data_IF_415989206541
#
_entry.id   IF_415989206541
#
_cell.length_a   1.000
_cell.length_b   1.000
_cell.length_c   1.000
_cell.angle_alpha   90.00
_cell.angle_beta   90.00
_cell.angle_gamma   90.00
#
_symmetry.space_group_name_H-M   'P 1'
#
loop_
_entity.id
_entity.type
_entity.pdbx_description
1 polymer ?
#
# COMPACT_ATOMS: atom_id res chain seq x y z
N UNK A 1 -27.84 3.31 26.69
CA UNK A 1 -26.62 2.98 27.09
C UNK A 1 -25.77 3.14 25.58
N UNK A 2 -26.60 2.48 24.31
CA UNK A 2 -26.08 2.04 23.14
C UNK A 2 -26.12 3.31 22.24
N UNK A 3 -26.82 4.68 22.52
CA UNK A 3 -26.78 6.18 21.94
C UNK A 3 -25.86 6.13 22.11
N UNK A 4 -25.42 6.55 23.48
CA UNK A 4 -24.01 7.42 24.16
C UNK A 4 -22.91 6.48 23.77
N UNK A 5 -22.48 5.56 23.52
CA UNK A 5 -21.61 5.29 23.36
C UNK A 5 -21.03 5.23 21.63
N UNK A 6 -22.51 5.21 20.71
CA UNK A 6 -22.32 5.30 19.30
C UNK A 6 -21.77 6.74 19.14
N UNK A 7 -22.61 7.95 19.98
CA UNK A 7 -22.34 8.90 20.12
C UNK A 7 -20.79 9.44 20.20
N UNK A 8 -20.04 8.63 21.25
CA UNK A 8 -18.85 9.16 21.44
C UNK A 8 -18.00 8.77 21.07
N UNK A 9 -18.12 7.03 20.47
CA UNK A 9 -17.22 6.67 19.17
C UNK A 9 -17.53 7.74 18.11
N UNK A 10 -18.37 8.39 17.97
CA UNK A 10 -18.55 9.17 16.30
C UNK A 10 -17.71 10.05 16.47
N UNK A 11 -17.64 11.09 17.88
CA UNK A 11 -17.07 12.08 17.89
C UNK A 11 -15.80 12.48 18.04
N UNK A 12 -15.30 11.14 18.45
CA UNK A 12 -13.48 11.03 18.77
C UNK A 12 -13.31 10.99 17.03
N UNK A 13 -14.17 9.50 16.32
CA UNK A 13 -13.29 9.03 15.14
C UNK A 13 -13.95 9.08 13.66
N UNK A 14 -15.17 10.20 13.84
CA UNK A 14 -16.11 10.12 12.86
C UNK A 14 -16.55 8.92 12.34
N UNK A 15 -16.60 7.78 12.44
CA UNK A 15 -17.12 6.57 12.12
C UNK A 15 -18.01 6.22 13.69
N UNK A 16 -19.18 5.09 13.44
CA UNK A 16 -19.24 4.28 14.09
C UNK A 16 -18.61 3.13 14.36
N UNK A 17 -18.58 2.33 15.58
CA UNK A 17 -18.44 1.14 16.29
C UNK A 17 -18.45 -0.22 14.86
N UNK A 18 -17.80 -1.20 14.44
CA UNK A 18 -18.12 -2.29 13.62
C UNK A 18 -18.87 -2.99 14.49
N UNK A 19 -18.99 -3.26 15.24
CA UNK A 19 -19.48 -4.19 16.20
C UNK A 19 -19.42 -3.75 17.31
N UNK A 20 -20.92 -4.64 18.60
CA UNK A 20 -21.04 -4.68 20.01
C UNK A 20 -19.14 -4.91 20.39
N UNK A 21 -18.60 -5.65 19.98
CA UNK A 21 -17.20 -6.17 20.63
C UNK A 21 -16.05 -5.05 19.80
N UNK A 22 -16.19 -4.11 19.05
CA UNK A 22 -15.13 -3.06 18.57
C UNK A 22 -15.15 -2.24 20.17
N UNK A 23 -15.73 -1.93 20.89
CA UNK A 23 -16.10 -0.98 21.59
C UNK A 23 -15.36 -1.68 23.39
N UNK A 24 -13.86 -0.84 23.39
CA UNK A 24 -13.33 -1.41 24.75
C UNK A 24 -14.27 -1.52 25.93
N UNK A 25 -14.53 -2.21 27.28
CA UNK A 25 -15.33 -2.15 28.37
C UNK A 25 -14.57 -1.27 29.09
N UNK A 26 -13.85 -0.51 29.21
CA UNK A 26 -13.24 0.28 29.81
C UNK A 26 -14.17 1.62 29.54
N UNK A 27 -14.87 2.07 28.33
CA UNK A 27 -15.52 2.85 27.67
C UNK A 27 -16.69 2.98 28.01
N UNK A 28 -17.34 1.82 27.79
CA UNK A 28 -18.04 1.49 28.69
C UNK A 28 -18.69 1.51 29.79
N UNK A 29 -18.09 1.27 31.02
CA UNK A 29 -17.95 1.34 32.08
C UNK A 29 -18.04 2.97 32.46
N UNK A 30 -17.12 3.52 31.64
CA UNK A 30 -17.06 5.12 32.29
C UNK A 30 -18.80 5.63 31.56
N UNK A 31 -18.80 5.64 30.40
CA UNK A 31 -20.24 5.84 29.93
C UNK A 31 -21.48 5.42 30.76
N UNK A 32 -20.99 4.39 31.74
CA UNK A 32 -22.28 4.01 32.31
C UNK A 32 -22.15 4.69 33.81
N UNK A 33 -20.93 4.67 34.22
CA UNK A 33 -21.17 6.18 35.61
C UNK A 33 -21.55 7.37 34.90
N UNK A 34 -21.32 8.06 34.10
CA UNK A 34 -21.64 9.06 34.09
C UNK A 34 -22.72 9.59 33.35
N UNK A 35 -23.69 8.31 32.93
CA UNK A 35 -25.24 8.24 32.93
C UNK A 35 -26.09 8.15 33.76
N UNK A 36 -25.23 7.22 35.07
CA UNK A 36 -25.91 6.48 36.63
C UNK A 36 -27.11 5.11 35.74
N UNK A 37 -26.13 4.58 35.25
CA UNK A 37 -27.31 3.69 34.55
C UNK A 37 -26.46 2.37 34.55
N UNK A 38 -26.77 1.09 34.40
CA UNK A 38 -26.36 -0.20 34.70
C UNK A 38 -25.53 -0.45 33.31
N UNK A 39 -24.05 -0.96 33.15
CA UNK A 39 -23.34 -1.46 32.08
C UNK A 39 -24.10 -2.70 31.65
N UNK A 40 -25.09 -3.28 31.88
CA UNK A 40 -25.87 -4.24 31.54
C UNK A 40 -26.69 -3.70 30.60
N UNK A 41 -27.43 -2.50 30.30
CA UNK A 41 -27.75 -1.97 29.44
C UNK A 41 -26.90 -1.81 27.94
N UNK A 42 -25.68 -1.92 28.22
CA UNK A 42 -24.90 -1.85 26.88
C UNK A 42 -25.44 -3.36 26.02
N UNK A 43 -25.28 -4.39 26.66
CA UNK A 43 -25.55 -6.13 26.30
C UNK A 43 -26.93 -5.70 25.76
N UNK A 44 -28.43 -5.66 26.18
CA UNK A 44 -29.29 -5.15 25.97
C UNK A 44 -29.69 -4.26 24.86
N UNK A 45 -28.91 -3.48 24.57
CA UNK A 45 -28.89 -2.63 23.02
C UNK A 45 -28.81 -3.52 21.90
N UNK A 46 -29.75 -3.42 20.88
CA UNK A 46 -30.05 -3.96 19.98
C UNK A 46 -28.49 -3.50 18.93
N UNK A 47 -28.06 -4.06 18.74
CA UNK A 47 -27.01 -3.64 17.69
C UNK A 47 -27.22 -4.13 15.85
N UNK A 48 -28.01 -4.39 15.54
CA UNK A 48 -29.22 -4.73 14.09
C UNK A 48 -30.03 -3.78 14.24
N UNK A 49 -31.10 -3.63 13.24
CA UNK A 49 -32.32 -3.06 12.80
C UNK A 49 -32.97 -1.77 13.07
N UNK A 50 -33.94 -1.29 13.08
CA UNK A 50 -34.31 0.15 12.79
C UNK A 50 -33.95 0.87 14.26
N UNK A 51 -33.66 0.83 15.52
CA UNK A 51 -33.25 1.30 16.80
C UNK A 51 -31.70 1.58 16.33
N UNK A 52 -30.67 1.12 15.95
CA UNK A 52 -29.57 1.50 16.01
C UNK A 52 -29.67 2.73 14.44
N UNK A 53 -30.23 2.52 13.48
CA UNK A 53 -30.30 3.25 12.22
C UNK A 53 -30.72 4.04 12.86
N UNK A 54 -31.51 4.03 13.54
CA UNK A 54 -32.18 5.84 13.86
C UNK A 54 -31.26 6.53 14.53
N UNK A 55 -30.51 5.74 15.64
CA UNK A 55 -29.90 6.46 16.21
C UNK A 55 -28.46 7.18 15.36
N UNK A 56 -27.99 6.35 14.59
CA UNK A 56 -26.67 6.59 13.59
C UNK A 56 -27.36 7.88 12.86
N UNK A 57 -28.75 8.15 12.37
CA UNK A 57 -29.04 9.26 11.49
C UNK A 57 -29.34 10.19 12.46
N UNK A 58 -29.53 10.32 13.33
CA UNK A 58 -29.61 11.68 14.65
C UNK A 58 -28.48 11.95 15.02
N UNK A 59 -27.12 11.08 15.77
CA UNK A 59 -25.94 10.90 15.27
C UNK A 59 -25.42 12.00 14.11
N UNK A 60 -25.72 11.42 12.92
CA UNK A 60 -24.87 12.22 12.08
C UNK A 60 -25.37 13.84 11.83
N UNK A 61 -26.92 13.80 12.05
CA UNK A 61 -27.43 15.09 11.57
C UNK A 61 -26.64 16.25 12.56
N UNK A 62 -26.36 15.70 13.77
CA UNK A 62 -26.87 16.16 15.00
C UNK A 62 -24.50 17.09 14.85
N UNK A 63 -23.66 15.88 13.66
CA UNK A 63 -22.45 16.91 13.58
C UNK A 63 -22.50 17.24 11.79
N UNK A 64 -23.56 17.42 11.29
CA UNK A 64 -23.82 17.62 10.12
C UNK A 64 -23.11 16.87 9.20
N UNK A 65 -23.03 15.52 9.49
CA UNK A 65 -22.55 14.56 8.40
C UNK A 65 -23.97 13.98 6.97
N UNK A 66 -23.24 14.26 5.94
CA UNK A 66 -23.58 13.47 4.81
C UNK A 66 -23.78 12.04 4.25
N UNK A 67 -24.71 11.64 3.77
CA UNK A 67 -24.29 9.99 3.45
C UNK A 67 -23.63 10.50 2.16
N UNK A 68 -21.99 9.73 2.14
CA UNK A 68 -21.84 9.17 0.99
C UNK A 68 -22.28 9.02 -0.21
N UNK A 69 -21.99 9.64 -1.37
CA UNK A 69 -22.61 9.21 -2.52
C UNK A 69 -21.46 8.40 -3.60
N UNK A 70 -21.79 7.42 -4.86
CA UNK A 70 -20.88 7.40 -5.77
C UNK A 70 -19.82 8.16 -6.20
N UNK A 71 -20.48 9.41 -6.53
CA UNK A 71 -19.51 10.64 -7.25
C UNK A 71 -18.64 11.29 -5.74
N UNK A 72 -18.98 10.90 -5.09
CA UNK A 72 -18.11 11.21 -3.51
C UNK A 72 -16.68 10.26 -3.17
N UNK A 73 -17.00 8.70 -3.49
CA UNK A 73 -15.91 7.74 -3.69
C UNK A 73 -15.50 7.83 -4.89
N UNK A 74 -15.73 8.31 -6.10
CA UNK A 74 -14.68 8.81 -7.09
C UNK A 74 -14.03 9.64 -6.69
N UNK A 75 -14.40 11.09 -6.39
CA UNK A 75 -13.45 12.16 -5.68
C UNK A 75 -12.87 11.80 -4.93
N UNK A 76 -12.69 10.85 -3.90
CA UNK A 76 -11.73 10.34 -2.89
C UNK A 76 -10.36 9.78 -3.56
N UNK A 77 -10.95 8.70 -4.66
CA UNK A 77 -9.74 7.44 -5.29
C UNK A 77 -9.35 8.96 -5.86
N UNK A 78 -9.85 10.02 -6.58
CA UNK A 78 -8.85 10.49 -7.56
C UNK A 78 -8.02 11.68 -6.19
N UNK A 79 -8.53 12.28 -5.20
CA UNK A 79 -7.42 12.71 -4.76
C UNK A 79 -6.58 11.65 -3.50
N UNK A 80 -6.77 10.51 -3.54
CA UNK A 80 -6.00 9.21 -3.09
C UNK A 80 -5.09 9.00 -3.93
N UNK A 81 -5.42 9.18 -5.43
CA UNK A 81 -4.30 9.11 -6.35
C UNK A 81 -3.16 10.09 -6.13
N UNK A 82 -4.03 11.46 -6.16
CA UNK A 82 -3.07 12.62 -6.70
C UNK A 82 -2.35 13.11 -5.30
N UNK A 83 -2.81 13.35 -3.90
CA UNK A 83 -2.39 14.01 -2.78
C UNK A 83 -1.29 12.56 -1.61
N UNK A 84 -1.86 11.24 -1.82
CA UNK A 84 -1.40 10.00 -0.69
C UNK A 84 -0.56 9.54 -1.54
N UNK A 85 -1.34 8.45 -2.58
CA UNK A 85 -0.61 7.25 -3.51
C UNK A 85 1.09 7.96 -4.41
N UNK A 86 1.33 8.90 -4.64
CA UNK A 86 2.39 9.92 -4.85
C UNK A 86 3.18 9.71 -3.98
N UNK A 87 3.11 9.16 -2.45
CA UNK A 87 4.29 9.19 -1.37
C UNK A 87 3.99 7.73 -0.91
N UNK A 88 2.90 7.34 -0.55
CA UNK A 88 2.89 5.98 0.13
C UNK A 88 1.51 5.16 -0.42
N UNK A 89 1.87 3.53 -0.27
CA UNK A 89 1.23 2.37 -0.65
C UNK A 89 1.33 1.58 0.53
N UNK A 90 1.72 1.77 1.65
CA UNK A 90 0.76 1.22 2.20
C UNK A 90 -0.63 1.16 2.76
N UNK A 91 -1.70 0.00 2.41
CA UNK A 91 -2.70 0.18 2.42
C UNK A 91 -3.48 0.52 3.80
N UNK A 92 -2.79 0.56 4.83
CA UNK A 92 -3.44 0.87 6.34
C UNK A 92 -3.56 2.51 6.28
N UNK A 93 -1.54 2.81 5.78
CA UNK A 93 -2.31 4.91 5.82
C UNK A 93 -2.68 5.04 4.81
N UNK A 94 -2.73 5.03 3.78
CA UNK A 94 -4.14 5.09 2.39
C UNK A 94 -5.40 5.03 3.15
N UNK A 95 -5.53 3.94 3.93
CA UNK A 95 -7.21 3.69 4.29
C UNK A 95 -7.46 4.93 5.59
N UNK A 96 -6.07 5.39 6.48
CA UNK A 96 -6.63 6.16 7.42
C UNK A 96 -6.26 8.13 6.80
N UNK A 97 -5.51 8.37 6.01
CA UNK A 97 -6.01 9.28 4.89
C UNK A 97 -7.38 9.17 4.19
N UNK A 98 -7.91 8.29 4.01
CA UNK A 98 -8.83 7.73 3.47
C UNK A 98 -10.44 8.82 4.62
N UNK A 99 -10.75 7.91 5.54
CA UNK A 99 -11.01 8.44 6.56
C UNK A 99 -10.48 9.39 7.00
N UNK A 100 -9.22 10.50 7.13
CA UNK A 100 -9.38 11.90 7.66
C UNK A 100 -10.07 12.83 6.58
N UNK A 101 -9.64 12.31 4.99
CA UNK A 101 -10.56 13.24 3.70
C UNK A 101 -11.82 12.70 4.47
N UNK A 102 -12.43 11.80 4.55
CA UNK A 102 -13.81 11.67 4.74
C UNK A 102 -14.56 12.74 5.72
N UNK A 103 -14.36 12.51 7.26
CA UNK A 103 -13.99 13.67 7.92
C UNK A 103 -13.62 15.05 7.74
N UNK A 104 -13.43 15.61 7.06
CA UNK A 104 -12.96 16.87 6.91
C UNK A 104 -14.11 17.18 5.87
N UNK A 105 -14.57 16.23 5.09
CA UNK A 105 -15.48 16.26 4.05
C UNK A 105 -16.88 16.36 4.49
N UNK A 106 -16.96 15.74 5.91
CA UNK A 106 -18.47 15.45 6.42
C UNK A 106 -18.93 14.79 5.93
N UNK A 107 -18.51 13.48 5.43
CA UNK A 107 -19.04 12.32 4.65
C UNK A 107 -19.13 11.33 5.97
N UNK A 108 -20.03 10.66 5.36
CA UNK A 108 -20.37 9.38 6.16
C UNK A 108 -19.38 8.27 5.99
N UNK A 109 -18.14 7.82 6.67
CA UNK A 109 -17.46 6.89 5.68
C UNK A 109 -18.80 5.34 5.31
N UNK A 110 -18.83 5.02 4.07
CA UNK A 110 -19.24 3.90 3.51
C UNK A 110 -18.66 2.86 4.38
N UNK A 111 -19.55 1.63 4.19
CA UNK A 111 -19.16 0.66 4.49
C UNK A 111 -17.45 0.05 4.70
N UNK A 112 -16.80 -0.34 5.61
CA UNK A 112 -15.18 -0.97 5.41
C UNK A 112 -14.99 -1.53 3.91
N UNK A 113 -15.57 -2.64 3.51
CA UNK A 113 -15.52 -3.41 2.67
C UNK A 113 -15.59 -2.96 1.10
N UNK A 114 -16.60 -1.71 1.28
CA UNK A 114 -16.40 -0.92 0.18
C UNK A 114 -15.36 0.37 0.11
N UNK A 115 -14.72 1.19 1.49
CA UNK A 115 -13.71 1.56 1.41
C UNK A 115 -12.72 1.08 1.17
N UNK A 116 -12.57 -0.07 1.63
CA UNK A 116 -11.11 -1.10 1.34
C UNK A 116 -11.46 -1.43 -0.13
N UNK A 117 -12.09 -1.22 -0.82
CA UNK A 117 -12.46 -1.65 -2.58
C UNK A 117 -11.85 0.04 -3.12
N UNK A 118 -12.25 0.85 -2.74
CA UNK A 118 -11.72 2.00 -3.39
C UNK A 118 -10.72 2.03 -3.05
N UNK A 119 -9.95 1.98 -2.02
CA UNK A 119 -8.28 2.19 -1.99
C UNK A 119 -7.40 1.38 -2.37
N UNK A 120 -8.02 -0.12 -2.48
CA UNK A 120 -7.58 -1.10 -3.28
C UNK A 120 -7.13 -0.27 -4.73
N UNK A 121 -8.65 0.08 -5.43
CA UNK A 121 -8.92 0.19 -6.43
C UNK A 121 -7.89 1.11 -7.68
N UNK A 122 -7.57 2.20 -5.90
CA UNK A 122 -6.59 3.72 -6.51
C UNK A 122 -5.42 2.94 -6.52
N UNK A 123 -4.79 2.62 -5.29
CA UNK A 123 -3.80 1.37 -5.70
C UNK A 123 -3.16 0.81 -6.65
N UNK A 124 -4.12 0.11 -6.78
CA UNK A 124 -3.71 -1.00 -8.40
C UNK A 124 -3.60 0.44 -9.23
N UNK A 125 -4.50 0.93 -9.54
CA UNK A 125 -4.60 2.19 -10.84
C UNK A 125 -3.30 2.86 -11.20
N UNK A 126 -2.64 3.39 -9.56
CA UNK A 126 -1.56 4.35 -9.28
C UNK A 126 -0.48 3.04 -9.71
N UNK A 127 -0.71 2.10 -9.32
CA UNK A 127 1.01 1.35 -9.50
C UNK A 127 0.73 0.87 -10.88
N UNK A 128 -0.33 0.55 -11.84
CA UNK A 128 -0.42 0.29 -13.23
C UNK A 128 0.09 1.55 -13.68
N UNK A 129 -0.54 2.25 -13.70
CA UNK A 129 -0.36 3.99 -14.15
C UNK A 129 1.79 4.18 -14.27
N UNK A 130 2.03 3.78 -13.30
CA UNK A 130 3.62 4.01 -12.98
C UNK A 130 4.30 2.95 -13.83
N UNK A 131 4.27 1.77 -13.20
CA UNK A 131 5.02 0.90 -13.86
C UNK A 131 4.30 1.23 -15.26
N UNK A 132 3.98 1.44 -15.88
CA UNK A 132 3.27 1.92 -18.02
C UNK A 132 4.35 2.84 -17.86
N UNK A 133 4.31 4.31 -17.47
CA UNK A 133 4.72 5.29 -17.61
C UNK A 133 6.41 4.60 -17.36
N UNK A 134 6.68 4.16 -16.71
CA UNK A 134 8.46 3.69 -16.33
C UNK A 134 8.57 2.63 -17.58
N UNK A 135 7.37 2.08 -18.20
CA UNK A 135 7.96 0.96 -19.15
C UNK A 135 8.32 1.69 -20.61
N UNK A 136 7.28 2.79 -20.81
CA UNK A 136 7.58 3.63 -22.00
C UNK A 136 9.01 4.56 -22.37
N UNK A 137 9.72 4.95 -21.05
CA UNK A 137 11.07 5.72 -20.80
C UNK A 137 12.21 4.82 -21.15
N UNK A 138 11.72 3.41 -21.32
CA UNK A 138 12.66 2.31 -21.18
C UNK A 138 12.83 1.36 -22.78
N UNK A 139 13.98 1.67 -23.23
CA UNK A 139 14.48 1.36 -25.19
C UNK A 139 13.91 -0.55 -24.75
N UNK A 140 13.77 -0.56 -25.97
CA UNK A 140 13.50 -2.28 -26.00
C UNK A 140 14.94 -3.24 -26.14
N UNK A 141 16.32 -2.39 -26.20
CA UNK A 141 17.37 -2.88 -26.06
C UNK A 141 17.54 -3.15 -24.08
N UNK A 142 16.61 -2.11 -23.74
CA UNK A 142 16.96 -2.23 -22.45
C UNK A 142 15.60 -3.83 -21.85
N UNK A 143 14.80 -2.93 -22.21
CA UNK A 143 14.06 -4.78 -22.08
C UNK A 143 14.44 -5.86 -21.85
N UNK A 144 14.89 -6.23 -23.20
CA UNK A 144 15.59 -7.35 -23.44
C UNK A 144 16.94 -7.84 -22.70
N UNK A 145 17.98 -6.95 -22.24
CA UNK A 145 18.65 -6.86 -21.32
C UNK A 145 18.07 -7.18 -19.95
N UNK A 146 16.94 -6.33 -19.13
CA UNK A 146 16.44 -6.86 -18.48
C UNK A 146 15.61 -7.96 -17.82
N UNK A 147 15.37 -8.58 -19.39
CA UNK A 147 14.58 -10.09 -19.45
C UNK A 147 16.01 -10.92 -18.91
N UNK A 148 16.89 -10.62 -19.66
CA UNK A 148 18.39 -11.65 -19.55
C UNK A 148 18.64 -11.55 -18.09
N UNK A 149 18.93 -10.86 -17.15
CA UNK A 149 19.14 -10.86 -16.19
C UNK A 149 17.87 -11.83 -15.32
N UNK A 150 16.77 -11.73 -15.46
CA UNK A 150 16.10 -12.92 -14.65
C UNK A 150 16.19 -14.24 -15.13
N UNK A 151 17.27 -14.87 -16.22
CA UNK A 151 17.42 -16.25 -17.02
C UNK A 151 17.87 -16.89 -15.92
N UNK A 152 17.86 -17.75 -15.78
CA UNK A 152 18.45 -18.98 -15.10
C UNK A 152 19.11 -19.78 -16.43
N UNK A 153 19.07 -19.75 -17.41
CA UNK A 153 19.38 -21.17 -18.40
C UNK A 153 20.90 -20.66 -18.78
N UNK A 154 20.92 -18.66 -19.02
CA UNK A 154 22.09 -18.67 -19.23
C UNK A 154 23.12 -18.17 -18.32
N UNK A 155 22.99 -18.88 -17.18
CA UNK A 155 24.01 -18.66 -16.06
C UNK A 155 25.26 -19.57 -17.30
N UNK A 156 25.89 -18.86 -17.82
CA UNK A 156 27.47 -19.69 -18.24
C UNK A 156 28.03 -19.82 -17.36
N UNK A 157 27.68 -21.07 -16.21
CA UNK A 157 29.10 -21.18 -15.39
C UNK A 157 29.27 -22.45 -15.92
N UNK A 158 30.36 -23.40 -16.35
CA UNK A 158 30.91 -24.24 -16.28
C UNK A 158 31.39 -24.62 -14.67
N UNK A 159 30.15 -25.69 -13.77
CA UNK A 159 30.60 -25.72 -12.28
C UNK A 159 29.42 -26.22 -11.89
N UNK A 160 29.37 -27.51 -11.65
CA UNK A 160 28.49 -28.31 -11.01
C UNK A 160 27.88 -27.95 -9.77
N UNK A 161 27.08 -26.58 -10.01
CA UNK A 161 25.84 -26.38 -9.01
C UNK A 161 25.26 -26.69 -9.39
N UNK A 162 24.36 -27.33 -8.20
CA UNK A 162 23.29 -28.01 -8.46
C UNK A 162 22.09 -26.75 -8.57
N UNK A 163 22.39 -25.31 -8.23
CA UNK A 163 21.62 -23.83 -8.37
C UNK A 163 22.06 -23.07 -9.25
N UNK A 164 21.57 -22.80 -10.24
CA UNK A 164 21.78 -21.69 -11.31
C UNK A 164 21.29 -20.86 -10.92
N UNK A 165 22.33 -20.21 -10.48
CA UNK A 165 21.79 -18.81 -10.05
C UNK A 165 22.01 -17.16 -11.38
N UNK A 166 20.76 -16.54 -10.86
CA UNK A 166 20.30 -15.77 -12.19
C UNK A 166 21.22 -14.73 -11.95
N UNK A 167 21.51 -13.92 -13.05
CA UNK A 167 22.63 -12.40 -13.06
C UNK A 167 21.49 -11.46 -11.90
N UNK A 168 20.64 -11.42 -11.74
CA UNK A 168 19.98 -10.70 -10.90
C UNK A 168 19.89 -10.58 -9.48
N UNK A 169 19.96 -12.65 -9.23
CA UNK A 169 20.13 -12.78 -7.56
C UNK A 169 21.74 -12.40 -7.32
N UNK A 170 23.13 -12.54 -8.30
CA UNK A 170 23.83 -12.40 -8.37
C UNK A 170 24.59 -10.96 -7.92
N UNK A 171 23.59 -9.77 -8.26
CA UNK A 171 23.75 -8.25 -8.33
C UNK A 171 23.03 -8.54 -7.08
N UNK A 172 21.69 -9.09 -6.22
CA UNK A 172 21.64 -9.07 -5.08
C UNK A 172 22.36 -8.88 -4.01
N UNK A 173 23.42 -9.56 -4.41
CA UNK A 173 24.21 -10.36 -3.11
C UNK A 173 25.36 -8.89 -2.51
N UNK A 174 24.91 -8.87 -0.73
CA UNK A 174 25.65 -8.37 -0.18
C UNK A 174 26.99 -8.23 -0.42
N UNK A 175 28.02 -7.18 -0.18
CA UNK A 175 29.21 -7.36 -0.23
C UNK A 175 29.61 -8.02 0.63
N UNK A 176 30.23 -9.41 1.10
CA UNK A 176 30.91 -9.33 2.40
C UNK A 176 31.79 -8.62 3.03
N UNK A 177 33.13 -9.62 3.73
CA UNK A 177 33.95 -8.73 3.84
C UNK A 177 34.67 -7.61 3.00
N UNK A 178 34.91 -6.81 3.68
CA UNK A 178 36.24 -5.90 2.69
C UNK A 178 36.92 -6.44 2.29
N UNK A 179 37.72 -6.71 1.03
CA UNK A 179 39.11 -7.73 0.20
C UNK A 179 38.61 -6.83 -0.80
N UNK A 180 40.38 -7.37 -1.52
CA UNK A 180 40.43 -7.00 -3.03
C UNK A 180 39.31 -8.11 -3.58
N UNK A 181 38.92 -9.02 -3.23
CA UNK A 181 37.88 -9.37 -3.89
C UNK A 181 36.42 -9.08 -3.80
N UNK A 182 36.24 -9.03 -2.56
CA UNK A 182 34.67 -8.13 -2.75
C UNK A 182 34.62 -7.08 -3.35
N UNK A 183 35.89 -6.26 -3.35
CA UNK A 183 35.41 -4.62 -4.59
C UNK A 183 35.57 -5.29 -5.81
N UNK A 184 36.06 -6.32 -6.37
CA UNK A 184 36.71 -6.64 -7.28
C UNK A 184 34.66 -7.49 -8.08
N UNK A 185 34.06 -7.63 -7.44
CA UNK A 185 32.67 -8.17 -7.34
C UNK A 185 32.04 -7.36 -7.74
N UNK A 186 31.94 -6.13 -6.36
CA UNK A 186 31.04 -4.82 -6.56
C UNK A 186 31.64 -4.26 -7.37
N UNK A 187 32.47 -3.84 -8.21
CA UNK A 187 32.78 -3.20 -9.65
C UNK A 187 32.37 -4.10 -10.88
N UNK A 188 32.37 -5.44 -10.90
CA UNK A 188 31.56 -6.07 -11.48
C UNK A 188 30.50 -6.11 -11.77
N UNK A 189 29.66 -5.72 -10.35
CA UNK A 189 28.04 -5.52 -10.28
C UNK A 189 27.31 -4.41 -11.01
N UNK A 190 28.47 -3.50 -10.33
CA UNK A 190 28.03 -1.53 -11.01
C UNK A 190 28.59 -1.77 -12.39
N UNK A 191 29.23 -2.94 -12.89
CA UNK A 191 29.68 -2.55 -14.42
C UNK A 191 27.94 -3.35 -15.29
N UNK A 192 27.42 -3.97 -14.56
CA UNK A 192 26.42 -5.12 -15.20
C UNK A 192 24.89 -4.07 -15.51
N UNK A 193 25.10 -3.41 -14.12
CA UNK A 193 24.05 -2.61 -13.95
C UNK A 193 24.45 -1.36 -14.72
N UNK A 194 25.29 -0.61 -15.10
CA UNK A 194 25.58 0.33 -16.12
C UNK A 194 25.27 0.07 -17.79
N UNK A 195 25.91 -1.54 -17.78
CA UNK A 195 25.45 -2.04 -19.04
C UNK A 195 24.12 -2.36 -19.40
N UNK A 196 23.49 -2.42 -18.19
CA UNK A 196 21.43 -2.56 -18.71
C UNK A 196 20.98 -0.98 -19.92
N UNK A 197 21.93 -0.12 -19.67
CA UNK A 197 21.21 1.22 -20.30
C UNK A 197 19.94 1.50 -19.64
N UNK A 198 19.86 1.83 -18.47
CA UNK A 198 18.67 2.58 -17.67
C UNK A 198 18.89 3.91 -18.38
N UNK A 199 18.25 4.67 -18.51
CA UNK A 199 17.96 5.81 -18.40
C UNK A 199 18.19 6.97 -16.83
N UNK A 200 19.27 7.65 -16.71
CA UNK A 200 19.46 8.21 -15.71
C UNK A 200 18.70 8.82 -14.52
N UNK A 201 17.73 9.49 -15.32
CA UNK A 201 16.31 10.26 -15.17
C UNK A 201 15.39 9.45 -14.64
N UNK A 202 15.39 7.93 -15.15
CA UNK A 202 14.20 6.97 -14.94
C UNK A 202 13.15 7.23 -13.54
N UNK A 203 14.41 7.42 -12.99
CA UNK A 203 13.09 7.72 -11.46
C UNK A 203 13.51 9.45 -10.69
N UNK A 204 14.22 10.31 -11.38
CA UNK A 204 14.58 11.15 -10.90
C UNK A 204 13.11 12.21 -10.37
N UNK A 205 11.97 11.91 -11.20
CA UNK A 205 10.94 13.34 -10.37
C UNK A 205 9.83 11.68 -9.45
N UNK A 206 10.91 10.61 -9.14
CA UNK A 206 9.73 9.73 -8.29
C UNK A 206 10.27 10.04 -6.55
N UNK A 207 9.49 10.08 -5.90
CA UNK A 207 9.81 10.14 -4.61
C UNK A 207 10.92 9.04 -3.63
N UNK A 208 11.53 9.09 -2.99
CA UNK A 208 12.37 7.88 -3.02
C UNK A 208 11.81 6.51 -2.04
N UNK A 209 10.94 7.04 -1.39
CA UNK A 209 9.88 6.24 -0.56
C UNK A 209 9.04 4.95 -1.71
N UNK A 210 8.83 6.04 -2.72
CA UNK A 210 8.31 4.99 -4.10
C UNK A 210 9.06 4.12 -4.68
N UNK A 211 10.52 4.56 -4.85
CA UNK A 211 11.13 3.81 -5.59
C UNK A 211 11.72 2.55 -4.47
N UNK A 212 11.82 2.62 -3.15
CA UNK A 212 12.69 1.88 -1.64
C UNK A 212 11.22 0.75 -2.33
N UNK A 213 10.20 1.40 -1.86
CA UNK A 213 8.79 0.05 -2.26
C UNK A 213 8.97 -0.54 -2.85
N UNK A 214 9.58 -0.86 -4.63
CA UNK A 214 9.50 -0.82 -5.73
C UNK A 214 10.72 -2.01 -5.62
N UNK A 215 11.69 -1.68 -4.91
CA UNK A 215 13.19 -2.48 -4.43
C UNK A 215 12.66 -3.29 -3.33
N UNK A 216 12.01 -2.67 -2.55
CA UNK A 216 11.83 -4.09 -1.49
C UNK A 216 11.24 -4.81 -1.84
N UNK A 217 9.89 -5.05 -2.91
CA UNK A 217 9.25 -6.00 -3.20
C UNK A 217 10.26 -6.76 -4.32
N UNK A 218 11.00 -5.97 -4.95
CA UNK A 218 12.22 -6.69 -5.97
C UNK A 218 13.30 -7.50 -5.44
N UNK A 219 13.59 -7.37 -4.31
CA UNK A 219 14.29 -7.98 -3.27
C UNK A 219 13.75 -9.16 -2.88
N UNK A 220 12.78 -9.08 -2.09
CA UNK A 220 11.99 -10.87 -1.63
C UNK A 220 11.51 -11.56 -3.00
N UNK A 221 11.58 -10.94 -3.78
CA UNK A 221 11.13 -11.61 -4.89
C UNK A 221 12.11 -12.59 -5.79
N UNK A 222 11.83 -14.08 -6.36
CA UNK A 222 12.69 -14.61 -7.00
C UNK A 222 12.83 -14.66 -8.26
N UNK A 223 13.83 -14.56 -9.26
CA UNK A 223 13.87 -14.71 -10.47
C UNK A 223 12.40 -15.09 -11.20
N UNK A 224 11.75 -16.05 -10.56
CA UNK A 224 10.79 -17.19 -11.57
C UNK A 224 9.46 -16.21 -10.92
N UNK A 225 9.43 -15.67 -9.94
CA UNK A 225 8.45 -14.91 -9.88
C UNK A 225 7.98 -13.60 -10.57
N UNK A 226 9.16 -12.62 -10.63
CA UNK A 226 9.83 -11.23 -11.46
C UNK A 226 9.13 -11.93 -12.83
N UNK A 227 9.55 -12.65 -13.24
CA UNK A 227 9.12 -13.37 -14.83
C UNK A 227 7.31 -13.43 -14.71
N UNK A 228 6.87 -14.03 -13.64
CA UNK A 228 5.25 -13.86 -13.86
C UNK A 228 4.41 -12.85 -13.71
N UNK A 229 4.97 -11.42 -13.65
CA UNK A 229 4.23 -10.46 -13.49
C UNK A 229 4.32 -9.67 -14.70
N UNK A 230 3.07 -9.14 -15.32
CA UNK A 230 2.63 -8.44 -16.42
C UNK A 230 4.33 -7.71 -16.53
N UNK A 231 4.81 -7.29 -18.38
CA UNK A 231 5.72 -6.74 -18.42
C UNK A 231 6.01 -5.23 -17.33
N UNK A 232 5.03 -4.69 -17.41
CA UNK A 232 5.18 -3.20 -17.11
C UNK A 232 5.70 -3.41 -15.65
N UNK A 233 4.99 -3.74 -14.60
CA UNK A 233 5.41 -4.25 -13.69
C UNK A 233 6.70 -4.70 -13.42
N UNK A 234 7.05 -6.18 -14.28
CA UNK A 234 8.35 -7.11 -13.94
C UNK A 234 9.43 -6.01 -14.42
N UNK A 235 9.59 -4.70 -15.69
CA UNK A 235 10.60 -3.88 -15.82
C UNK A 235 10.82 -2.87 -14.65
N UNK A 236 10.13 -2.50 -13.99
CA UNK A 236 9.94 -1.67 -12.93
C UNK A 236 10.04 -2.05 -11.72
N UNK A 237 10.31 -3.39 -11.26
CA UNK A 237 10.78 -4.21 -10.38
C UNK A 237 12.25 -4.20 -10.24
N UNK A 238 12.36 -4.74 -11.86
CA UNK A 238 13.74 -4.98 -12.00
C UNK A 238 14.58 -3.84 -11.99
N UNK A 239 14.10 -2.61 -12.52
CA UNK A 239 15.31 -1.40 -12.91
C UNK A 239 14.87 -0.46 -11.99
N UNK A 240 14.01 -0.70 -10.71
CA UNK A 240 14.43 -0.32 -9.38
C UNK A 240 15.56 -0.62 -8.47
N UNK A 241 15.88 -1.95 -8.94
CA UNK A 241 16.54 -3.00 -8.24
C UNK A 241 18.09 -2.01 -8.28
N UNK A 242 18.38 -1.29 -8.92
CA UNK A 242 19.55 0.16 -8.98
C UNK A 242 19.56 0.00 -8.34
N UNK A 243 20.67 0.10 -7.67
CA UNK A 243 21.75 0.51 -6.19
C UNK A 243 22.26 1.93 -6.67
N UNK A 244 21.30 2.57 -6.44
CA UNK A 244 21.98 4.14 -6.45
C UNK A 244 23.27 4.62 -5.29
N UNK A 245 24.44 4.87 -5.84
CA UNK A 245 25.22 5.10 -5.25
C UNK A 245 25.39 5.91 -4.12
#
# INVERSE_FOLDING_TARGET
>A
MGFAVLLKCFQFNARFPTSRRSVPKPVVGYLAQQLRISPKCFREYDWSGRTIERHRAKILAHYNFQESTLADMDRLKEWLCDKVLAFEYQEAQVMEAAYDYLRSAKLEPPTLARLKRVVRSAIRDTEKAFCESTTQQLSAHTCKKLDALLDTERADGKGDAQFKQSAFNFLKTDPGRISLKSLLTEIEKLKAIRNLGLPPELFSTVPPTITAHYRRRASVETPRELRRHPKAIRYTLVAASRRQP
#
